data_IF_170639448584
#
_entry.id   IF_170639448584
#
_cell.length_a   1.000
_cell.length_b   1.000
_cell.length_c   1.000
_cell.angle_alpha   90.00
_cell.angle_beta   90.00
_cell.angle_gamma   90.00
#
_symmetry.space_group_name_H-M   'P 1'
#
loop_
_entity.id
_entity.type
_entity.pdbx_description
1 polymer ?
#
# COMPACT_ATOMS: atom_id res chain seq x y z
N UNK A 1 -48.55 17.54 -11.53
CA UNK A 1 -47.69 17.25 -11.15
C UNK A 1 -47.99 15.63 -10.14
N UNK A 2 -47.35 14.74 -10.36
CA UNK A 2 -47.64 13.33 -9.67
C UNK A 2 -46.84 13.53 -8.38
N UNK A 3 -47.58 13.32 -6.94
CA UNK A 3 -46.91 13.52 -6.15
C UNK A 3 -45.75 11.96 -6.06
N UNK A 4 -44.91 12.51 -4.97
CA UNK A 4 -43.90 10.97 -5.00
C UNK A 4 -44.80 9.95 -4.51
N UNK A 5 -44.08 8.81 -4.31
CA UNK A 5 -44.83 7.40 -3.71
C UNK A 5 -43.68 6.66 -3.57
N UNK A 6 -43.22 6.97 -2.49
CA UNK A 6 -42.39 5.55 -2.02
C UNK A 6 -42.27 4.04 -2.30
N UNK A 7 -41.49 3.05 -2.08
CA UNK A 7 -41.59 1.27 -2.29
C UNK A 7 -43.05 1.21 -0.81
N UNK A 8 -43.68 0.25 -1.13
CA UNK A 8 -44.38 0.00 0.06
C UNK A 8 -44.04 -0.60 1.18
N UNK A 9 -42.84 -0.75 1.82
CA UNK A 9 -42.30 -1.10 2.94
C UNK A 9 -41.31 0.08 3.00
N UNK A 10 -41.53 1.18 2.42
CA UNK A 10 -40.95 2.30 3.40
C UNK A 10 -41.87 2.87 3.86
N UNK A 11 -41.93 3.35 5.48
CA UNK A 11 -42.42 3.74 6.18
C UNK A 11 -42.18 5.38 6.45
N UNK A 12 -43.18 6.64 6.10
CA UNK A 12 -42.63 7.70 6.13
C UNK A 12 -42.83 7.98 8.40
N UNK A 13 -41.14 8.40 8.02
CA UNK A 13 -41.22 8.28 9.58
C UNK A 13 -41.52 9.81 10.11
N UNK A 14 -42.60 9.72 11.18
CA UNK A 14 -43.12 10.71 11.69
C UNK A 14 -42.91 10.92 13.25
N UNK A 15 -42.35 11.86 14.12
CA UNK A 15 -41.74 11.50 14.88
C UNK A 15 -41.29 12.69 15.79
N UNK A 16 -41.41 13.19 16.71
CA UNK A 16 -40.38 14.43 17.64
C UNK A 16 -38.91 13.64 17.65
N UNK A 17 -38.30 13.78 16.78
CA UNK A 17 -37.02 13.65 16.49
C UNK A 17 -36.00 15.05 17.39
N UNK A 18 -36.77 16.22 17.68
CA UNK A 18 -35.97 17.08 17.80
C UNK A 18 -36.20 17.58 19.35
N UNK A 19 -36.36 17.19 20.26
CA UNK A 19 -35.83 17.28 21.67
C UNK A 19 -34.48 17.88 21.78
N UNK A 20 -33.67 18.02 20.90
CA UNK A 20 -32.20 18.50 21.05
C UNK A 20 -31.46 19.12 20.08
N UNK A 21 -32.07 18.98 18.84
CA UNK A 21 -31.56 19.90 17.76
C UNK A 21 -31.81 21.30 17.08
N UNK A 22 -31.98 22.05 17.73
CA UNK A 22 -32.80 23.46 17.22
C UNK A 22 -31.58 23.99 16.43
N UNK A 23 -31.84 24.35 15.59
CA UNK A 23 -31.02 24.61 14.08
C UNK A 23 -30.49 26.02 14.49
N UNK A 24 -30.95 27.16 14.94
CA UNK A 24 -30.49 28.57 15.16
C UNK A 24 -29.20 28.39 15.81
N UNK A 25 -29.36 27.49 17.36
CA UNK A 25 -28.31 26.87 18.26
C UNK A 25 -27.07 26.75 17.79
N UNK A 26 -27.39 26.21 16.31
CA UNK A 26 -26.11 25.40 15.75
C UNK A 26 -25.04 26.22 15.35
N UNK A 27 -25.45 27.54 14.99
CA UNK A 27 -24.09 28.40 14.13
C UNK A 27 -23.43 29.03 15.30
N UNK A 28 -23.35 28.80 16.71
CA UNK A 28 -22.31 29.19 17.21
C UNK A 28 -21.65 27.88 18.06
N UNK A 29 -21.88 27.32 17.39
CA UNK A 29 -21.19 25.70 17.96
C UNK A 29 -20.46 25.05 16.89
N UNK A 30 -19.49 23.95 17.44
CA UNK A 30 -18.75 23.43 16.78
C UNK A 30 -19.37 21.82 16.52
N UNK A 31 -19.78 21.26 14.86
CA UNK A 31 -20.22 19.87 14.84
C UNK A 31 -19.13 18.80 14.49
N UNK A 32 -18.94 18.05 15.44
CA UNK A 32 -18.56 16.94 15.61
C UNK A 32 -18.90 15.99 14.72
N UNK A 33 -18.20 14.76 13.68
CA UNK A 33 -18.82 13.76 13.48
C UNK A 33 -18.01 12.53 13.73
N UNK A 34 -18.72 11.68 14.90
CA UNK A 34 -17.78 10.22 15.04
C UNK A 34 -18.31 9.04 14.74
N UNK A 35 -17.24 8.17 13.71
CA UNK A 35 -18.05 6.74 13.48
C UNK A 35 -17.26 5.92 14.47
N UNK A 36 -18.54 4.97 15.06
CA UNK A 36 -18.52 3.98 15.62
C UNK A 36 -18.94 2.67 15.34
N UNK A 37 -18.02 1.69 15.81
CA UNK A 37 -18.36 0.17 14.86
C UNK A 37 -20.12 0.15 15.45
N UNK A 38 -20.39 -1.41 14.72
CA UNK A 38 -22.08 -1.09 15.20
C UNK A 38 -21.80 -2.34 16.11
N UNK A 39 -20.96 -2.75 17.09
CA UNK A 39 -20.39 -3.80 17.81
C UNK A 39 -20.34 -2.77 19.31
N UNK A 40 -20.24 -1.47 19.24
CA UNK A 40 -20.47 -0.37 20.44
C UNK A 40 -21.58 -0.03 20.73
N UNK A 41 -22.61 -0.24 21.73
CA UNK A 41 -23.17 0.42 22.25
C UNK A 41 -23.07 1.70 22.67
N UNK A 42 -24.38 2.96 22.45
CA UNK A 42 -24.71 4.44 23.39
C UNK A 42 -24.41 3.92 24.32
N UNK A 43 -24.60 2.61 25.59
CA UNK A 43 -24.03 2.55 26.96
C UNK A 43 -22.91 2.40 27.04
N UNK A 44 -22.28 1.83 26.07
CA UNK A 44 -20.59 1.69 26.25
C UNK A 44 -20.12 2.98 26.33
N UNK A 45 -20.34 4.06 25.35
CA UNK A 45 -19.95 5.26 25.49
C UNK A 45 -19.89 6.14 26.49
N UNK A 46 -20.88 5.76 27.49
CA UNK A 46 -20.87 6.48 28.60
C UNK A 46 -19.85 6.89 29.32
N UNK A 47 -19.36 8.25 29.90
CA UNK A 47 -18.48 8.87 30.26
C UNK A 47 -17.10 8.94 30.00
N UNK A 48 -17.29 8.36 28.11
CA UNK A 48 -16.10 8.79 27.41
C UNK A 48 -15.28 10.09 27.28
N UNK A 49 -14.42 10.12 27.96
CA UNK A 49 -13.29 11.53 27.53
C UNK A 49 -12.66 11.37 26.34
N UNK A 50 -13.03 12.55 25.17
CA UNK A 50 -12.22 12.39 24.37
C UNK A 50 -10.92 13.37 24.28
N UNK A 51 -9.62 13.06 24.36
CA UNK A 51 -8.82 14.64 24.12
C UNK A 51 -8.96 15.45 23.19
N UNK A 52 -9.08 16.85 23.05
CA UNK A 52 -9.42 18.00 22.31
C UNK A 52 -8.50 17.31 21.07
N UNK A 53 -9.16 17.21 19.48
CA UNK A 53 -8.26 16.81 18.57
C UNK A 53 -7.57 18.45 18.21
N UNK A 54 -7.74 19.02 19.07
CA UNK A 54 -7.38 20.89 17.78
C UNK A 54 -5.69 20.55 18.51
N UNK A 55 -4.99 20.94 17.15
CA UNK A 55 -3.93 20.80 16.83
C UNK A 55 -2.99 19.08 16.70
N UNK A 56 -3.85 18.05 17.15
CA UNK A 56 -3.44 16.59 16.63
C UNK A 56 -3.30 16.46 15.13
N UNK A 57 -1.97 15.71 14.58
CA UNK A 57 -1.94 15.13 13.26
C UNK A 57 -2.56 14.02 12.77
N UNK A 58 -3.38 14.01 11.74
CA UNK A 58 -3.71 12.68 11.55
C UNK A 58 -3.60 11.41 11.78
N UNK A 59 -4.27 10.67 12.22
CA UNK A 59 -4.39 9.46 12.80
C UNK A 59 -3.34 9.15 13.67
N UNK A 60 -3.65 10.27 14.48
CA UNK A 60 -3.22 10.02 16.12
C UNK A 60 -4.08 9.96 17.03
N UNK A 61 -4.08 8.83 17.89
CA UNK A 61 -4.61 8.60 18.90
C UNK A 61 -5.17 9.32 20.06
N UNK A 62 -6.30 9.85 19.79
CA UNK A 62 -6.44 10.63 21.54
C UNK A 62 -7.25 9.94 22.29
N UNK A 63 -7.58 8.39 22.19
CA UNK A 63 -7.77 7.99 23.34
C UNK A 63 -7.97 6.38 22.93
N UNK A 64 -7.57 5.65 24.14
CA UNK A 64 -7.32 4.09 23.96
C UNK A 64 -8.47 3.97 24.68
N UNK A 65 -9.30 2.83 24.97
CA UNK A 65 -9.97 2.20 25.80
C UNK A 65 -10.44 0.77 25.17
N UNK A 66 -10.67 0.05 26.25
CA UNK A 66 -11.69 -1.26 26.46
C UNK A 66 -12.69 -1.32 26.78
N UNK A 67 -13.40 -1.83 25.42
CA UNK A 67 -15.12 -1.90 25.20
C UNK A 67 -15.51 -3.59 25.00
N UNK A 68 -16.11 -4.08 25.94
CA UNK A 68 -16.78 -5.20 25.88
C UNK A 68 -15.25 -6.63 25.62
N UNK A 69 -14.40 -6.48 26.29
CA UNK A 69 -12.92 -7.10 25.82
C UNK A 69 -12.47 -6.65 24.95
N UNK A 70 -12.23 -5.94 24.02
CA UNK A 70 -11.37 -5.56 22.74
C UNK A 70 -11.06 -4.11 23.53
N UNK A 71 -10.38 -3.88 22.55
CA UNK A 71 -9.15 -2.32 22.52
C UNK A 71 -9.83 -1.28 21.31
N UNK A 72 -10.24 -0.71 21.41
CA UNK A 72 -10.61 0.47 20.31
C UNK A 72 -9.44 1.44 20.71
N UNK A 73 -9.26 2.32 19.18
CA UNK A 73 -8.95 3.98 19.73
C UNK A 73 -9.58 4.83 19.20
N UNK A 74 -9.94 5.82 19.31
CA UNK A 74 -10.36 6.65 18.92
C UNK A 74 -8.68 7.67 18.02
N UNK A 75 -9.25 8.07 16.90
CA UNK A 75 -8.30 8.67 15.89
C UNK A 75 -9.04 10.01 14.84
N UNK A 76 -8.10 10.82 14.87
CA UNK A 76 -8.55 11.80 14.21
C UNK A 76 -8.54 12.12 13.07
N UNK A 77 -8.66 12.91 12.15
CA UNK A 77 -8.27 13.48 11.43
C UNK A 77 -8.23 14.83 10.92
N UNK A 78 -6.79 15.61 10.59
CA UNK A 78 -6.70 16.09 10.88
C UNK A 78 -6.96 17.09 8.93
N UNK A 79 -6.84 18.59 8.48
CA UNK A 79 -7.75 18.50 7.32
C UNK A 79 -7.01 18.25 5.90
N UNK A 80 -6.08 18.02 6.55
CA UNK A 80 -4.87 17.73 4.62
C UNK A 80 -4.89 16.26 4.26
N UNK A 81 -5.11 15.35 5.06
CA UNK A 81 -4.25 13.87 4.73
C UNK A 81 -5.54 12.85 5.11
N UNK A 82 -5.95 12.53 3.73
CA UNK A 82 -7.58 11.56 4.16
C UNK A 82 -6.68 10.54 4.42
N UNK A 83 -6.55 9.64 5.91
CA UNK A 83 -6.51 8.36 6.03
C UNK A 83 -7.39 7.39 5.75
N UNK A 84 -7.64 6.52 5.18
CA UNK A 84 -8.28 5.20 4.60
C UNK A 84 -9.60 5.39 5.23
N UNK A 85 -9.47 5.55 6.88
CA UNK A 85 -10.50 5.38 7.51
C UNK A 85 -11.78 6.80 7.08
N UNK A 86 -11.16 7.69 6.82
CA UNK A 86 -12.02 9.16 7.09
C UNK A 86 -12.29 9.22 5.41
N UNK A 87 -12.05 8.46 4.71
CA UNK A 87 -12.58 8.37 2.86
C UNK A 87 -14.42 9.39 3.02
N UNK A 88 -14.44 9.97 2.73
CA UNK A 88 -15.95 10.13 2.76
C UNK A 88 -16.82 11.24 3.70
N UNK A 89 -16.02 11.27 4.89
CA UNK A 89 -16.60 11.73 6.06
C UNK A 89 -16.91 13.10 5.85
N UNK A 90 -16.06 13.67 5.06
CA UNK A 90 -15.42 15.29 4.94
C UNK A 90 -16.71 15.82 4.03
N UNK A 91 -17.29 14.66 2.99
CA UNK A 91 -18.01 15.33 1.66
C UNK A 91 -19.44 14.51 2.52
N UNK A 92 -19.98 14.42 3.66
CA UNK A 92 -20.98 14.13 4.26
C UNK A 92 -21.50 15.73 4.28
N UNK A 93 -23.07 15.92 3.64
CA UNK A 93 -23.90 16.67 4.47
C UNK A 93 -24.34 16.40 5.66
N UNK A 94 -25.12 17.54 6.51
CA UNK A 94 -25.67 17.39 7.66
C UNK A 94 -27.19 17.54 7.24
N UNK A 95 -28.18 16.58 7.78
CA UNK A 95 -29.49 17.46 7.35
C UNK A 95 -30.23 17.07 8.97
N UNK A 96 -30.66 18.31 9.29
CA UNK A 96 -31.77 18.71 10.76
C UNK A 96 -32.86 18.70 10.13
N UNK A 97 -34.11 18.54 10.92
CA UNK A 97 -35.35 18.15 11.18
C UNK A 97 -35.65 20.08 10.92
N UNK A 98 -36.32 20.46 10.18
CA UNK A 98 -36.74 21.81 10.32
C UNK A 98 -37.95 21.90 11.59
N UNK A 99 -37.87 23.16 12.25
CA UNK A 99 -38.56 23.48 13.16
C UNK A 99 -39.81 23.77 13.34
N UNK A 100 -40.41 23.84 12.14
CA UNK A 100 -41.94 24.05 12.12
C UNK A 100 -42.81 22.47 12.51
N UNK A 101 -43.21 21.95 13.46
CA UNK A 101 -43.52 21.99 14.48
C UNK A 101 -45.32 21.71 14.28
N UNK A 102 -45.79 22.85 13.69
CA UNK A 102 -46.88 23.10 13.65
C UNK A 102 -48.19 22.63 12.28
N UNK A 103 -47.38 21.92 11.94
CA UNK A 103 -48.27 21.80 10.13
C UNK A 103 -48.51 20.15 9.81
N UNK A 104 -48.90 20.18 8.67
CA UNK A 104 -48.76 18.37 7.63
C UNK A 104 -47.44 18.55 6.95
N UNK A 105 -46.50 18.99 7.35
CA UNK A 105 -44.90 18.96 6.52
C UNK A 105 -44.05 18.41 8.34
N UNK A 106 -44.58 17.99 8.63
CA UNK A 106 -43.95 16.85 10.06
C UNK A 106 -42.71 15.89 8.95
N UNK A 107 -41.80 16.21 9.47
CA UNK A 107 -41.08 15.39 8.78
C UNK A 107 -39.53 15.66 7.70
N UNK A 108 -40.06 16.64 7.27
CA UNK A 108 -39.40 17.27 6.46
C UNK A 108 -37.85 17.81 7.11
N UNK A 109 -36.63 17.73 6.33
CA UNK A 109 -35.49 17.81 7.05
C UNK A 109 -34.64 18.86 6.10
N UNK A 110 -33.60 19.65 6.72
CA UNK A 110 -33.20 21.15 6.17
C UNK A 110 -31.59 20.93 6.25
N UNK A 111 -30.97 21.09 5.49
CA UNK A 111 -29.47 21.52 4.72
C UNK A 111 -28.78 21.93 5.50
N UNK A 112 -27.88 21.85 6.96
CA UNK A 112 -27.04 22.80 7.71
C UNK A 112 -26.23 22.97 7.02
N UNK A 113 -25.88 24.73 6.74
CA UNK A 113 -25.02 25.04 5.93
C UNK A 113 -23.46 24.40 6.60
N UNK A 114 -23.29 24.73 7.77
CA UNK A 114 -21.51 24.25 8.33
C UNK A 114 -21.40 22.83 8.60
N UNK A 115 -20.29 22.92 8.06
CA UNK A 115 -19.75 21.40 7.89
C UNK A 115 -19.31 20.85 9.15
N UNK A 116 -19.12 19.67 9.36
CA UNK A 116 -18.12 18.94 10.28
C UNK A 116 -16.98 19.74 10.64
N UNK A 117 -16.56 20.15 12.06
CA UNK A 117 -15.12 20.58 11.93
C UNK A 117 -14.38 19.32 12.36
N UNK A 118 -14.68 18.64 13.29
CA UNK A 118 -13.73 17.74 13.90
C UNK A 118 -14.60 16.03 13.20
N UNK A 119 -13.74 15.38 12.75
CA UNK A 119 -14.09 13.76 12.33
C UNK A 119 -13.13 13.13 12.49
N UNK A 120 -13.83 12.07 13.57
CA UNK A 120 -13.43 11.47 14.77
C UNK A 120 -13.69 9.41 13.70
N UNK A 121 -12.86 9.03 13.86
CA UNK A 121 -13.38 6.89 14.42
C UNK A 121 -12.41 6.58 15.17
N UNK A 122 -13.86 5.75 15.89
CA UNK A 122 -13.04 4.56 17.01
C UNK A 122 -13.00 3.39 16.08
N UNK A 123 -11.55 2.64 15.87
CA UNK A 123 -11.14 1.53 15.16
C UNK A 123 -11.20 0.81 16.43
N UNK A 124 -11.09 -0.44 16.11
CA UNK A 124 -10.68 -1.79 17.31
C UNK A 124 -9.33 -2.05 16.64
N UNK A 125 -8.12 -1.65 18.27
CA UNK A 125 -7.07 -2.19 17.72
C UNK A 125 -6.41 -3.60 17.99
N UNK A 126 -6.19 -3.95 16.92
CA UNK A 126 -5.80 -5.59 16.93
C UNK A 126 -4.08 -5.89 16.99
N UNK A 127 -4.74 -6.30 18.16
CA UNK A 127 -2.65 -6.69 18.48
C UNK A 127 -2.09 -7.74 17.80
N UNK A 128 -1.00 -7.48 16.77
CA UNK A 128 -0.56 -8.27 15.92
C UNK A 128 1.16 -8.52 16.19
N UNK A 129 1.23 -10.19 16.97
CA UNK A 129 2.48 -10.26 17.76
C UNK A 129 3.66 -10.01 16.51
N UNK A 130 4.60 -9.65 17.10
CA UNK A 130 6.02 -9.21 15.97
C UNK A 130 6.64 -11.01 15.56
N UNK A 131 6.61 -10.74 14.66
CA UNK A 131 6.81 -11.95 13.89
C UNK A 131 8.47 -12.39 13.39
N UNK A 132 9.03 -11.24 13.32
CA UNK A 132 10.28 -10.41 12.86
C UNK A 132 11.58 -11.79 13.31
N UNK A 133 11.58 -12.21 14.62
CA UNK A 133 12.57 -13.41 15.41
C UNK A 133 11.89 -14.32 14.27
N UNK A 134 10.75 -14.77 14.09
CA UNK A 134 10.67 -16.38 13.50
C UNK A 134 10.79 -15.93 12.32
N UNK A 135 10.77 -14.83 11.38
CA UNK A 135 10.83 -14.33 10.20
C UNK A 135 12.67 -14.64 9.93
N UNK A 136 13.33 -13.74 10.47
CA UNK A 136 15.35 -14.06 10.87
C UNK A 136 15.23 -15.38 10.94
N UNK A 137 14.52 -16.64 12.04
CA UNK A 137 15.05 -17.99 11.72
C UNK A 137 14.59 -18.87 10.57
N UNK A 138 13.90 -18.42 9.80
CA UNK A 138 13.54 -18.93 8.24
C UNK A 138 14.34 -18.87 7.39
N UNK A 139 14.96 -17.40 7.64
CA UNK A 139 15.75 -16.78 6.06
C UNK A 139 17.16 -17.08 6.28
N UNK A 140 17.89 -17.69 7.62
CA UNK A 140 18.93 -18.20 8.24
C UNK A 140 18.94 -19.56 8.15
N UNK A 141 17.52 -20.51 8.15
CA UNK A 141 17.60 -21.75 7.52
C UNK A 141 17.78 -21.91 6.46
N UNK A 142 19.56 -23.11 6.18
CA UNK A 142 19.67 -23.37 5.36
C UNK A 142 18.93 -23.93 4.54
N UNK A 143 18.71 -23.69 3.00
CA UNK A 143 17.43 -24.32 1.78
C UNK A 143 18.17 -26.07 2.39
N UNK A 144 17.44 -27.02 1.99
CA UNK A 144 18.17 -28.32 1.94
C UNK A 144 18.29 -28.56 0.63
N UNK A 145 19.66 -28.58 0.04
CA UNK A 145 19.53 -29.15 -1.45
C UNK A 145 18.83 -30.89 -1.51
N UNK A 146 18.26 -30.35 -2.24
CA UNK A 146 17.32 -31.90 -2.90
C UNK A 146 18.49 -33.12 -3.10
N UNK A 147 18.39 -34.59 -2.39
CA UNK A 147 19.32 -34.88 -2.87
C UNK A 147 18.91 -35.26 -4.41
N UNK A 148 19.89 -35.40 -5.44
CA UNK A 148 19.88 -35.94 -6.35
C UNK A 148 19.59 -37.67 -6.56
N UNK A 149 18.91 -38.14 -7.36
CA UNK A 149 18.35 -39.29 -7.26
C UNK A 149 20.11 -40.60 -7.40
N UNK A 150 20.41 -41.38 -6.79
CA UNK A 150 21.52 -42.22 -6.92
C UNK A 150 21.18 -43.33 -8.35
N UNK A 151 22.18 -43.33 -9.16
CA UNK A 151 22.30 -43.89 -10.48
C UNK A 151 21.76 -43.42 -11.77
N UNK A 152 20.98 -41.95 -11.64
CA UNK A 152 20.69 -41.18 -13.05
C UNK A 152 21.70 -41.20 -14.02
N UNK A 153 21.61 -42.61 -14.75
CA UNK A 153 21.91 -42.67 -16.38
C UNK A 153 21.46 -42.28 -17.19
N UNK A 154 22.54 -42.13 -18.40
CA UNK A 154 21.41 -41.95 -19.79
C UNK A 154 21.12 -42.65 -20.51
N UNK A 155 19.54 -42.35 -20.14
CA UNK A 155 18.45 -43.39 -21.01
C UNK A 155 18.51 -42.93 -22.36
N UNK A 156 18.50 -41.93 -22.93
CA UNK A 156 18.33 -41.38 -24.05
C UNK A 156 19.64 -41.63 -24.81
N UNK A 157 20.19 -42.59 -26.15
CA UNK A 157 20.86 -42.70 -26.96
C UNK A 157 20.08 -42.14 -27.94
N UNK A 158 20.55 -41.04 -28.63
CA UNK A 158 20.19 -40.73 -29.95
C UNK A 158 20.35 -41.64 -31.07
N UNK A 159 19.66 -42.04 -31.89
CA UNK A 159 19.76 -43.22 -32.88
C UNK A 159 21.01 -42.86 -33.65
N UNK A 160 21.98 -44.16 -33.57
CA UNK A 160 23.36 -43.66 -34.37
C UNK A 160 24.48 -43.84 -33.08
N UNK A 161 24.15 -43.52 -31.78
CA UNK A 161 25.14 -42.79 -30.73
C UNK A 161 25.39 -44.86 -29.67
N UNK A 162 26.31 -45.18 -29.72
CA UNK A 162 25.88 -46.29 -28.52
C UNK A 162 27.07 -46.06 -27.76
N UNK A 163 26.75 -46.46 -26.53
CA UNK A 163 27.46 -46.60 -25.39
C UNK A 163 29.36 -46.80 -25.67
N UNK A 164 29.94 -46.04 -25.01
CA UNK A 164 31.73 -46.82 -25.17
C UNK A 164 31.75 -47.76 -24.62
N UNK A 165 30.83 -48.04 -23.86
CA UNK A 165 30.72 -50.01 -23.22
C UNK A 165 30.11 -50.89 -24.93
N UNK A 166 29.17 -50.53 -25.35
CA UNK A 166 28.72 -50.95 -26.62
C UNK A 166 29.94 -51.40 -27.83
N UNK A 167 30.35 -50.00 -27.94
CA UNK A 167 31.37 -49.78 -29.43
C UNK A 167 32.76 -50.77 -28.80
N UNK A 168 33.08 -50.72 -27.14
CA UNK A 168 34.34 -51.78 -27.04
C UNK A 168 34.03 -53.36 -27.48
N UNK A 169 32.46 -53.70 -26.98
CA UNK A 169 31.87 -54.94 -26.90
C UNK A 169 32.04 -55.04 -28.56
N UNK A 170 31.43 -54.60 -29.72
CA UNK A 170 31.39 -54.79 -31.12
C UNK A 170 32.84 -54.77 -31.48
N UNK A 171 33.89 -53.34 -31.21
CA UNK A 171 34.84 -54.21 -31.61
C UNK A 171 35.79 -55.15 -31.41
N UNK A 172 35.29 -55.93 -29.99
CA UNK A 172 36.38 -57.10 -29.93
C UNK A 172 35.24 -58.17 -30.41
N UNK A 173 34.27 -58.30 -31.14
CA UNK A 173 33.57 -59.13 -32.20
C UNK A 173 33.74 -59.39 -33.40
N UNK A 174 34.72 -57.90 -34.16
CA UNK A 174 34.99 -57.94 -35.71
C UNK A 174 36.27 -57.98 -35.52
N UNK A 175 37.39 -58.79 -34.63
CA UNK A 175 38.46 -58.82 -34.49
C UNK A 175 38.69 -60.34 -35.46
N UNK A 176 38.60 -60.71 -36.60
CA UNK A 176 39.16 -61.50 -37.72
C UNK A 176 39.49 -60.44 -38.70
N UNK A 177 40.65 -59.83 -38.70
CA UNK A 177 40.73 -59.12 -39.41
C UNK A 177 41.32 -59.66 -41.05
N UNK A 178 41.34 -58.97 -41.94
CA UNK A 178 43.01 -59.60 -42.98
C UNK A 178 43.56 -57.56 -42.86
N UNK A 179 45.25 -58.51 -42.62
CA UNK A 179 46.07 -57.16 -42.66
C UNK A 179 46.11 -56.94 -44.01
N UNK A 180 46.08 -55.22 -44.33
CA UNK A 180 47.31 -54.99 -45.49
C UNK A 180 47.72 -53.68 -45.08
N UNK A 181 48.58 -53.28 -45.17
CA UNK A 181 49.49 -51.82 -45.81
C UNK A 181 49.25 -50.66 -45.04
N UNK A 182 50.73 -50.29 -44.54
CA UNK A 182 51.44 -48.82 -43.98
C UNK A 182 50.94 -47.60 -44.42
N UNK A 183 51.40 -46.69 -43.42
CA UNK A 183 51.82 -45.24 -43.29
C UNK A 183 50.49 -44.25 -43.41
N UNK A 184 51.04 -43.15 -42.39
CA UNK A 184 51.59 -42.13 -42.59
C UNK A 184 51.05 -41.42 -41.57
N UNK A 185 52.00 -40.65 -40.84
CA UNK A 185 52.37 -39.49 -39.76
C UNK A 185 51.39 -38.37 -39.54
N UNK A 186 50.79 -38.09 -38.43
CA UNK A 186 51.63 -36.53 -37.78
C UNK A 186 50.76 -36.47 -36.48
N UNK A 187 51.27 -35.83 -35.55
CA UNK A 187 51.09 -34.77 -34.51
C UNK A 187 50.31 -35.13 -33.67
N UNK A 188 50.63 -35.13 -32.72
CA UNK A 188 49.78 -34.68 -30.74
C UNK A 188 49.34 -33.25 -31.24
N UNK A 189 48.18 -33.00 -30.91
CA UNK A 189 47.57 -31.79 -30.59
C UNK A 189 47.73 -31.14 -29.35
N UNK A 190 48.72 -29.92 -29.45
CA UNK A 190 49.10 -29.41 -27.88
C UNK A 190 48.26 -28.80 -27.43
N UNK A 191 47.83 -28.87 -26.00
CA UNK A 191 47.67 -28.14 -25.05
C UNK A 191 47.20 -26.89 -25.20
N UNK A 192 46.35 -26.25 -25.72
CA UNK A 192 46.14 -24.58 -26.10
C UNK A 192 45.23 -24.22 -24.44
N UNK A 193 46.53 -23.50 -23.64
CA UNK A 193 46.16 -22.43 -22.91
C UNK A 193 44.95 -21.04 -23.72
N UNK A 194 43.55 -21.38 -22.75
CA UNK A 194 43.30 -19.86 -22.56
C UNK A 194 43.00 -19.19 -22.06
N UNK A 195 43.79 -17.89 -21.45
CA UNK A 195 43.80 -16.73 -20.89
C UNK A 195 42.76 -16.52 -20.35
N UNK A 196 42.98 -16.58 -19.10
CA UNK A 196 41.93 -15.20 -18.20
C UNK A 196 41.92 -13.79 -19.16
N UNK A 197 41.07 -13.62 -19.50
CA UNK A 197 40.83 -12.13 -19.79
C UNK A 197 39.90 -11.50 -19.03
N UNK A 198 40.35 -10.45 -17.87
CA UNK A 198 39.48 -9.75 -17.14
C UNK A 198 38.99 -8.70 -18.18
N UNK A 199 37.56 -8.55 -18.43
CA UNK A 199 37.25 -7.36 -19.09
C UNK A 199 35.37 -7.19 -18.16
N UNK A 200 35.55 -6.60 -17.33
CA UNK A 200 34.67 -5.61 -17.55
C UNK A 200 34.99 -4.50 -18.24
N UNK A 201 34.05 -3.64 -19.05
CA UNK A 201 32.63 -2.96 -18.34
C UNK A 201 31.55 -2.33 -18.73
N UNK A 202 30.74 -1.92 -18.56
CA UNK A 202 29.95 -0.84 -19.41
C UNK A 202 28.83 -0.85 -19.88
N UNK A 203 27.56 -0.71 -19.50
CA UNK A 203 26.45 -0.10 -20.51
C UNK A 203 26.41 0.37 -22.08
N UNK A 204 25.30 -0.59 -22.95
CA UNK A 204 25.10 0.74 -23.38
C UNK A 204 24.08 -0.16 -24.28
N UNK A 205 22.49 0.55 -24.43
CA UNK A 205 21.34 0.75 -25.41
C UNK A 205 21.05 -0.62 -25.62
N UNK A 206 19.58 -1.33 -25.63
CA UNK A 206 18.90 -1.54 -26.54
C UNK A 206 17.88 -0.92 -26.95
N UNK A 207 17.93 -0.31 -28.45
CA UNK A 207 17.15 0.35 -29.27
C UNK A 207 15.89 -0.59 -29.41
N UNK A 208 14.50 0.05 -29.65
CA UNK A 208 13.54 -0.44 -30.06
C UNK A 208 12.90 1.05 -30.35
N UNK A 209 13.27 1.37 -31.93
CA UNK A 209 12.24 2.23 -32.40
C UNK A 209 10.83 1.79 -33.48
N UNK A 210 9.46 2.09 -32.92
CA UNK A 210 8.47 2.33 -34.03
C UNK A 210 7.63 3.50 -33.49
N UNK A 211 7.90 4.73 -34.38
CA UNK A 211 6.93 5.93 -34.76
C UNK A 211 6.01 6.02 -34.16
N UNK A 212 5.30 7.43 -33.64
CA UNK A 212 4.88 8.14 -34.44
C UNK A 212 4.17 9.61 -34.20
N UNK A 213 4.62 10.67 -34.32
CA UNK A 213 4.37 12.01 -34.53
C UNK A 213 4.32 13.14 -33.11
N UNK A 214 4.70 14.31 -33.74
CA UNK A 214 5.12 15.56 -32.94
C UNK A 214 3.82 16.21 -32.58
N UNK A 215 3.83 17.33 -31.94
CA UNK A 215 4.02 18.98 -32.31
C UNK A 215 4.19 19.68 -30.69
N UNK A 216 5.04 20.55 -30.56
CA UNK A 216 5.33 21.50 -30.43
C UNK A 216 5.48 22.14 -29.09
N UNK A 217 6.71 22.52 -28.65
CA UNK A 217 7.00 23.35 -27.43
C UNK A 217 6.06 24.53 -26.96
N UNK A 218 6.66 25.15 -25.55
CA UNK A 218 7.84 25.93 -25.10
C UNK A 218 8.40 25.83 -24.01
N UNK A 219 9.26 25.79 -23.89
CA UNK A 219 10.18 26.66 -22.69
C UNK A 219 9.40 27.46 -21.80
N UNK A 220 10.10 26.98 -20.30
CA UNK A 220 10.88 27.95 -19.34
C UNK A 220 11.65 27.44 -17.91
N UNK A 221 12.95 27.73 -18.22
CA UNK A 221 13.99 28.07 -17.39
C UNK A 221 13.45 27.41 -15.75
N UNK A 222 14.30 26.40 -14.83
CA UNK A 222 14.49 26.63 -13.64
C UNK A 222 15.60 27.47 -13.23
N UNK A 223 15.15 27.78 -11.77
CA UNK A 223 15.93 29.32 -11.39
C UNK A 223 17.36 28.16 -10.65
N UNK A 224 18.70 28.47 -10.78
CA UNK A 224 19.59 28.85 -9.89
C UNK A 224 19.70 29.19 -8.99
N UNK A 225 20.00 27.99 -7.89
CA UNK A 225 21.24 28.33 -6.31
C UNK A 225 21.38 29.61 -5.84
N UNK A 226 21.57 29.86 -4.58
CA UNK A 226 21.80 30.89 -3.67
C UNK A 226 23.29 31.22 -3.42
N UNK A 227 24.19 32.67 -3.05
CA UNK A 227 24.97 32.44 -1.85
C UNK A 227 25.02 34.15 -2.05
N UNK A 228 24.99 34.74 -0.65
CA UNK A 228 25.99 36.00 -0.48
C UNK A 228 24.50 37.07 0.33
N UNK A 229 24.38 37.31 1.33
CA UNK A 229 25.18 37.63 2.20
C UNK A 229 25.46 39.06 3.26
N UNK A 230 25.58 39.41 4.23
CA UNK A 230 26.30 40.83 4.95
C UNK A 230 25.27 41.23 5.40
N UNK A 231 25.45 41.32 6.54
CA UNK A 231 25.19 42.67 7.81
C UNK A 231 24.41 43.71 7.79
N UNK A 232 24.33 44.16 9.01
CA UNK A 232 24.18 45.29 9.98
C UNK A 232 22.41 45.70 9.96
N UNK A 233 21.98 45.89 11.12
CA UNK A 233 22.69 46.69 12.53
C UNK A 233 21.84 47.08 13.97
N UNK A 234 22.33 46.71 14.85
CA UNK A 234 21.48 47.21 16.15
C UNK A 234 21.02 48.47 16.38
N UNK A 235 20.17 48.35 17.33
CA UNK A 235 19.71 49.34 18.52
C UNK A 235 18.32 48.97 18.83
N UNK A 236 18.07 48.61 20.39
CA UNK A 236 18.91 49.25 21.75
C UNK A 236 18.51 49.95 22.04
N UNK A 237 16.88 49.86 22.87
CA UNK A 237 16.70 50.74 24.18
C UNK A 237 15.58 49.66 24.91
N UNK A 238 15.45 49.59 25.90
CA UNK A 238 15.51 50.26 27.34
C UNK A 238 13.70 51.00 27.10
N UNK A 239 12.68 50.84 28.37
CA UNK A 239 12.84 50.39 29.44
C UNK A 239 11.55 50.59 29.95
N UNK A 240 10.77 49.86 31.24
CA UNK A 240 10.20 50.18 32.02
C UNK A 240 8.96 50.45 31.68
N UNK A 241 7.97 49.85 32.58
CA UNK A 241 7.84 49.75 33.70
C UNK A 241 6.88 48.44 34.01
#
# INVERSE_FOLDING_TARGET
MTSYKPPSDFLLQKGPSVAGFDQPSIDSKELWLIRIPDDVSASDLEGLKIKNPAGAFNGVALNDTKINGKRYEIVTSAATNVCAEFKGMGELNVLVPDGEDDGEDQGQLTLVPTRCTQLMSMIEKVDIPDATEYATTILQREKPVRPQPENMKLRFLPFGFYSAEEYLKQANLDSETPKTAETTENKEPKAKKRKTEDIAPSNAAMDVEETVDQVDDPKKKKKSKDKKGKDSKTKKSKSKD
#
